data_IF_218368873851
#
_entry.id   IF_218368873851
#
_cell.length_a   1.000
_cell.length_b   1.000
_cell.length_c   1.000
_cell.angle_alpha   90.00
_cell.angle_beta   90.00
_cell.angle_gamma   90.00
#
_symmetry.space_group_name_H-M   'P 1'
#
loop_
_entity.id
_entity.type
_entity.pdbx_description
1 polymer ?
#
# COMPACT_ATOMS: atom_id res chain seq x y z
N UNK A 1 22.22 -0.25 2.55
CA UNK A 1 21.28 -1.21 1.33
C UNK A 1 21.18 -0.47 0.33
N UNK A 2 21.83 -0.64 -1.54
CA UNK A 2 21.66 0.07 -2.37
C UNK A 2 19.72 -0.60 -2.41
N UNK A 3 19.54 0.55 -2.80
CA UNK A 3 17.41 1.14 -2.79
C UNK A 3 17.46 0.83 -4.09
N UNK A 4 16.96 -0.58 -4.81
CA UNK A 4 17.22 -1.14 -6.12
C UNK A 4 15.40 -0.36 -6.45
N UNK A 5 15.84 0.26 -7.20
CA UNK A 5 14.69 1.21 -8.33
C UNK A 5 13.32 0.42 -8.01
N UNK A 6 12.27 0.64 -6.98
CA UNK A 6 11.33 -0.64 -7.19
C UNK A 6 9.93 -0.17 -8.69
N UNK A 7 10.11 -1.12 -9.41
CA UNK A 7 9.98 -1.00 -10.94
C UNK A 7 8.61 -0.21 -11.07
N UNK A 8 7.58 0.07 -9.84
CA UNK A 8 6.33 0.26 -10.08
C UNK A 8 6.20 1.94 -9.71
N UNK A 9 7.27 2.29 -9.20
CA UNK A 9 7.56 3.33 -9.30
C UNK A 9 6.75 4.83 -8.73
N UNK A 10 5.82 3.75 -7.87
CA UNK A 10 4.80 4.21 -6.78
C UNK A 10 5.79 5.26 -5.46
N UNK A 11 7.11 4.67 -5.32
CA UNK A 11 7.09 5.30 -4.04
C UNK A 11 8.08 6.90 -4.52
N UNK A 12 7.90 7.46 -5.77
CA UNK A 12 8.35 8.65 -6.38
C UNK A 12 7.11 9.33 -6.71
N UNK A 13 5.69 8.93 -6.82
CA UNK A 13 4.61 9.89 -6.81
C UNK A 13 4.28 10.52 -5.17
N UNK A 14 3.65 11.61 -5.55
CA UNK A 14 3.40 12.43 -4.65
C UNK A 14 1.81 12.28 -4.50
N UNK A 15 1.18 11.50 -5.33
CA UNK A 15 0.05 11.07 -4.96
C UNK A 15 -0.30 9.30 -5.40
N UNK A 16 0.14 8.40 -4.72
CA UNK A 16 0.12 7.72 -5.06
C UNK A 16 -1.15 7.00 -4.53
N UNK A 17 -1.54 5.65 -5.21
CA UNK A 17 -2.69 5.54 -5.02
C UNK A 17 -2.64 4.45 -3.93
N UNK A 18 -1.30 3.66 -3.09
CA UNK A 18 -1.64 2.98 -2.58
C UNK A 18 -0.44 3.21 -1.57
N UNK A 19 -0.44 2.90 0.08
CA UNK A 19 0.25 3.37 1.07
C UNK A 19 1.58 2.27 1.08
N UNK A 20 1.75 1.33 0.39
CA UNK A 20 2.32 0.14 0.94
C UNK A 20 2.93 -0.27 -0.93
N UNK A 21 3.85 -0.66 -1.13
CA UNK A 21 3.93 -1.23 -2.63
C UNK A 21 3.66 -2.49 -2.66
N UNK A 22 2.78 -3.14 -3.46
CA UNK A 22 1.82 -4.32 -3.92
C UNK A 22 3.34 -5.06 -4.56
N UNK A 23 4.03 -4.55 -4.84
CA UNK A 23 5.63 -4.94 -5.53
C UNK A 23 6.76 -5.35 -4.95
N UNK A 24 6.97 -4.51 -3.82
CA UNK A 24 7.95 -4.83 -2.93
C UNK A 24 7.70 -4.66 -1.42
N UNK A 25 6.66 -4.46 -1.35
CA UNK A 25 6.28 -4.35 0.67
C UNK A 25 6.42 -3.20 1.44
N UNK A 26 7.48 -2.49 0.57
CA UNK A 26 7.88 -1.24 1.19
C UNK A 26 7.05 0.04 1.45
N UNK A 27 7.21 0.86 2.14
CA UNK A 27 6.41 2.34 2.61
C UNK A 27 6.25 3.17 0.94
N UNK A 28 5.22 3.56 0.45
CA UNK A 28 5.32 4.37 -0.61
C UNK A 28 5.35 5.46 -0.52
N UNK A 29 6.12 6.73 -0.73
CA UNK A 29 6.28 8.22 -0.22
C UNK A 29 5.80 8.53 1.22
N UNK A 30 7.02 8.61 1.79
CA UNK A 30 6.90 8.36 3.57
C UNK A 30 5.92 9.39 4.13
N UNK A 31 5.58 10.73 3.34
CA UNK A 31 4.71 11.98 3.36
C UNK A 31 2.84 11.30 3.76
N UNK A 32 2.93 10.07 2.42
CA UNK A 32 1.60 10.20 2.53
C UNK A 32 0.86 9.32 4.10
N UNK A 33 -0.11 9.96 4.38
CA UNK A 33 -0.93 9.90 5.73
C UNK A 33 -1.00 8.22 5.87
N UNK A 34 -0.80 7.67 7.07
CA UNK A 34 -1.40 6.54 7.80
C UNK A 34 -2.70 6.72 8.44
N UNK A 35 -3.43 5.81 7.73
CA UNK A 35 -4.97 6.09 8.67
C UNK A 35 -4.70 4.36 9.25
N UNK A 36 -5.58 4.66 10.66
CA UNK A 36 -5.50 3.21 11.44
C UNK A 36 -6.82 2.59 10.67
N UNK A 37 -6.74 1.17 10.23
CA UNK A 37 -7.66 0.27 9.18
C UNK A 37 -8.59 -0.18 10.54
N UNK A 38 -10.11 -0.63 10.48
CA UNK A 38 -10.91 -1.40 10.88
C UNK A 38 -10.83 -2.67 10.23
N UNK A 39 -11.18 -3.81 11.08
CA UNK A 39 -11.41 -4.90 10.56
C UNK A 39 -12.52 -4.69 8.80
N UNK A 40 -13.49 -3.92 9.75
CA UNK A 40 -14.64 -3.64 8.20
C UNK A 40 -14.22 -3.68 7.41
N UNK A 41 -13.11 -2.28 7.72
CA UNK A 41 -12.47 -1.86 5.99
C UNK A 41 -11.56 -2.28 5.14
N UNK A 42 -10.72 -3.38 6.24
CA UNK A 42 -10.50 -4.29 5.23
C UNK A 42 -11.33 -5.58 4.99
N UNK A 43 -12.44 -5.78 5.60
CA UNK A 43 -13.67 -6.66 4.68
C UNK A 43 -14.14 -6.19 3.22
N UNK A 44 -13.85 -5.09 3.40
CA UNK A 44 -14.99 -3.76 1.96
C UNK A 44 -13.67 -3.96 1.31
N UNK A 45 -12.44 -3.71 1.59
CA UNK A 45 -10.90 -3.83 0.41
C UNK A 45 -10.96 -5.01 0.01
N UNK A 46 -11.38 -5.97 0.33
CA UNK A 46 -11.17 -7.76 0.09
C UNK A 46 -12.49 -7.98 -0.62
N UNK A 47 -13.59 -7.50 -0.19
CA UNK A 47 -14.79 -7.45 -0.93
C UNK A 47 -14.86 -6.82 -2.18
N UNK A 48 -13.94 -5.78 -2.34
CA UNK A 48 -13.47 -4.47 -3.60
C UNK A 48 -12.13 -5.64 -4.35
N UNK A 49 -12.00 -6.62 -3.93
CA UNK A 49 -10.86 -7.67 -4.82
C UNK A 49 -9.54 -6.50 -4.80
N UNK A 50 -9.28 -5.94 -3.83
CA UNK A 50 -8.01 -5.44 -3.20
C UNK A 50 -6.98 -6.73 -2.58
N UNK A 51 -5.77 -6.34 -3.41
CA UNK A 51 -4.55 -7.85 -2.58
C UNK A 51 -4.53 -7.28 -1.27
N UNK A 52 -3.99 -5.58 -1.40
CA UNK A 52 -3.24 -4.89 -0.48
C UNK A 52 -4.30 -3.56 0.33
N UNK A 53 -4.39 -3.53 1.28
CA UNK A 53 -5.23 -2.23 1.65
C UNK A 53 -4.31 -1.24 1.29
N UNK A 54 -4.83 -0.30 0.87
CA UNK A 54 -4.32 1.05 0.46
C UNK A 54 -3.84 2.24 1.23
N UNK A 55 -4.49 2.08 3.00
CA UNK A 55 -4.36 2.81 4.01
C UNK A 55 -3.05 2.25 4.26
N UNK A 56 -3.49 0.79 5.40
CA UNK A 56 -2.16 0.64 6.42
C UNK A 56 -1.16 -0.58 5.55
N UNK A 57 -1.47 -1.09 4.50
CA UNK A 57 -0.63 -1.98 3.73
C UNK A 57 -0.98 -3.35 3.81
N UNK A 58 -1.54 -3.22 4.79
CA UNK A 58 -1.82 -4.92 5.04
C UNK A 58 -2.47 -6.01 3.81
N UNK A 59 -1.75 -6.65 3.99
CA UNK A 59 -1.93 -7.61 2.89
C UNK A 59 -3.59 -8.55 3.20
N UNK A 60 -4.55 -8.19 2.36
CA UNK A 60 -5.73 -8.74 2.44
C UNK A 60 -5.92 -9.81 1.54
N UNK A 61 -5.13 -10.32 0.88
CA UNK A 61 -5.27 -11.34 0.48
C UNK A 61 -4.11 -11.88 -0.13
N UNK A 62 -4.31 -13.59 0.06
CA UNK A 62 -2.82 -14.25 -0.15
C UNK A 62 -3.37 -14.96 -1.20
#
# INVERSE_FOLDING_TARGET
MRRNLCPNMNHRRSDAPVRYCPNCGEAVNANILVKKCSDKEHANSRMDMYKYCVHCGLQLVM
#
